data_IF_482422865317
#
_entry.id   IF_482422865317
#
_cell.length_a   1.000
_cell.length_b   1.000
_cell.length_c   1.000
_cell.angle_alpha   90.00
_cell.angle_beta   90.00
_cell.angle_gamma   90.00
#
_symmetry.space_group_name_H-M   'P 1'
#
loop_
_entity.id
_entity.type
_entity.pdbx_description
1 polymer ?
#
# COMPACT_ATOMS: atom_id res chain seq x y z
N UNK A 1 -27.05 -10.43 33.05
CA UNK A 1 -25.37 -10.42 34.22
C UNK A 1 -24.88 -11.48 33.53
N UNK A 2 -24.16 -11.39 32.73
CA UNK A 2 -22.85 -10.66 32.92
C UNK A 2 -22.83 -9.27 31.51
N UNK A 3 -22.55 -8.55 31.96
CA UNK A 3 -21.89 -6.96 31.16
C UNK A 3 -20.03 -7.76 30.89
N UNK A 4 -19.75 -7.29 30.36
CA UNK A 4 -18.77 -6.41 29.83
C UNK A 4 -18.27 -5.95 28.78
N UNK A 5 -18.81 -5.04 27.85
CA UNK A 5 -17.98 -3.72 27.85
C UNK A 5 -17.06 -3.89 26.47
N UNK A 6 -18.65 -3.29 25.89
CA UNK A 6 -18.28 -2.10 24.74
C UNK A 6 -17.22 -1.23 24.64
N UNK A 7 -16.17 -1.59 24.12
CA UNK A 7 -15.03 -0.20 23.88
C UNK A 7 -15.10 -0.46 22.64
N UNK A 8 -15.95 0.24 21.65
CA UNK A 8 -16.57 0.90 20.51
C UNK A 8 -15.61 2.18 20.62
N UNK A 9 -14.21 1.74 19.92
CA UNK A 9 -13.30 2.90 19.96
C UNK A 9 -13.31 3.14 18.70
N UNK A 10 -14.54 3.72 17.60
CA UNK A 10 -13.79 4.25 16.51
C UNK A 10 -14.89 5.71 16.69
N UNK A 11 -14.50 6.67 16.66
CA UNK A 11 -15.47 7.66 16.52
C UNK A 11 -15.73 7.59 14.98
N UNK A 12 -16.94 9.14 14.42
CA UNK A 12 -16.94 9.30 13.10
C UNK A 12 -16.21 9.37 11.90
N UNK A 13 -14.70 8.59 12.02
CA UNK A 13 -13.40 8.37 11.45
C UNK A 13 -14.19 7.51 10.36
N UNK A 14 -14.40 8.15 8.64
CA UNK A 14 -15.00 7.77 7.85
C UNK A 14 -14.09 6.48 7.64
N UNK A 15 -14.59 5.10 6.79
CA UNK A 15 -14.19 4.12 7.02
C UNK A 15 -12.56 4.35 6.46
N UNK A 16 -11.57 4.03 7.32
CA UNK A 16 -9.78 4.21 6.77
C UNK A 16 -9.60 2.81 6.72
N UNK A 17 -9.78 2.09 5.52
CA UNK A 17 -9.41 0.59 5.52
C UNK A 17 -7.94 0.32 6.07
N UNK A 18 -7.76 -0.51 6.50
CA UNK A 18 -5.99 -0.51 6.77
C UNK A 18 -5.84 -2.02 5.87
N UNK A 19 -4.40 -1.32 4.72
CA UNK A 19 -4.29 -2.04 4.10
C UNK A 19 -2.82 -2.77 4.02
N UNK A 20 -2.43 -3.96 4.14
CA UNK A 20 -1.26 -4.60 4.31
C UNK A 20 -0.09 -4.50 3.09
N UNK A 21 0.92 -3.69 2.94
CA UNK A 21 1.98 -3.57 1.97
C UNK A 21 2.94 -4.21 2.48
N UNK A 22 3.41 -4.89 1.31
CA UNK A 22 4.65 -6.12 1.25
C UNK A 22 5.56 -5.53 0.26
N UNK A 23 6.67 -4.73 1.38
CA UNK A 23 7.46 -4.04 0.19
C UNK A 23 8.69 -5.48 -0.14
N UNK A 24 9.43 -5.09 -1.20
CA UNK A 24 10.27 -6.01 -1.67
C UNK A 24 11.76 -5.60 -0.74
N UNK A 25 12.64 -6.64 -0.51
CA UNK A 25 13.76 -6.39 0.51
C UNK A 25 14.69 -5.01 0.10
N UNK A 26 14.65 -4.73 -1.15
CA UNK A 26 15.39 -3.48 -1.25
C UNK A 26 14.68 -1.95 -0.55
N UNK A 27 13.37 -1.83 -0.80
CA UNK A 27 12.66 -1.09 -0.50
C UNK A 27 12.11 -0.72 0.61
N UNK A 28 12.21 -2.37 2.05
CA UNK A 28 12.23 -2.42 2.43
C UNK A 28 13.91 -2.18 3.76
N UNK A 29 14.67 -1.91 3.67
CA UNK A 29 15.90 -1.24 3.81
C UNK A 29 15.83 0.48 4.14
N UNK A 30 15.28 0.66 2.74
CA UNK A 30 15.36 2.03 2.75
C UNK A 30 14.11 2.20 3.19
N UNK A 31 13.07 2.27 3.64
CA UNK A 31 12.00 2.48 4.67
C UNK A 31 12.20 2.08 5.96
N UNK A 32 13.51 1.08 6.75
CA UNK A 32 13.66 0.83 8.04
C UNK A 32 12.84 -0.20 8.40
N UNK A 33 12.05 -0.71 7.74
CA UNK A 33 10.84 -1.77 7.93
C UNK A 33 11.41 -3.41 7.57
N UNK A 34 11.27 -4.12 8.91
CA UNK A 34 11.01 -5.51 8.47
C UNK A 34 9.99 -6.01 8.27
N UNK A 35 9.31 -6.19 7.32
CA UNK A 35 8.05 -7.16 6.87
C UNK A 35 7.41 -6.60 6.26
N UNK A 36 6.07 -6.73 6.06
CA UNK A 36 4.65 -6.07 5.60
C UNK A 36 4.39 -4.34 6.42
N UNK A 37 3.47 -3.78 5.75
CA UNK A 37 3.74 -2.17 6.14
C UNK A 37 1.87 -2.03 6.44
N UNK A 38 1.87 -1.58 7.80
CA UNK A 38 0.35 -1.43 7.69
C UNK A 38 0.27 0.56 7.32
N UNK A 39 -0.78 0.30 6.20
CA UNK A 39 -0.99 1.86 5.69
C UNK A 39 -2.37 1.73 5.49
N UNK A 40 -3.04 3.02 6.33
CA UNK A 40 -4.45 3.35 6.62
C UNK A 40 -5.07 4.41 5.56
N UNK A 41 -5.57 3.93 4.12
CA UNK A 41 -5.73 4.57 3.06
C UNK A 41 -7.55 4.87 3.01
N UNK A 42 -7.48 6.69 3.04
CA UNK A 42 -8.88 6.65 2.30
C UNK A 42 -9.18 6.08 1.50
N UNK A 43 -10.69 6.15 1.40
CA UNK A 43 -11.52 5.87 0.51
C UNK A 43 -11.45 6.84 -0.97
N UNK A 44 -11.53 6.71 -1.93
CA UNK A 44 -11.45 6.09 -3.22
C UNK A 44 -10.29 5.19 -2.44
N UNK A 45 -10.08 3.76 -2.17
CA UNK A 45 -8.39 3.11 -1.91
C UNK A 45 -8.25 2.42 -3.85
N UNK A 46 -7.37 3.32 -4.08
CA UNK A 46 -6.62 2.93 -5.00
C UNK A 46 -4.97 2.60 -5.30
N UNK A 47 -4.21 2.16 -6.37
CA UNK A 47 -2.96 2.13 -6.13
C UNK A 47 -2.38 3.55 -6.13
N UNK A 48 -3.11 4.79 -6.69
CA UNK A 48 -2.41 5.75 -6.33
C UNK A 48 -2.83 6.15 -4.90
N UNK A 49 -3.71 6.32 -3.95
CA UNK A 49 -4.29 6.36 -2.58
C UNK A 49 -3.23 5.66 -1.76
N UNK A 50 -2.75 4.36 -2.50
CA UNK A 50 -2.09 3.67 -1.56
C UNK A 50 -0.48 4.05 -1.44
N UNK A 51 -0.23 4.36 -3.21
CA UNK A 51 1.28 5.10 -2.47
C UNK A 51 1.37 6.20 -2.06
N UNK A 52 0.49 6.94 -2.10
CA UNK A 52 0.89 8.31 -1.29
C UNK A 52 0.67 7.98 -0.02
N UNK A 53 -0.07 7.26 0.25
CA UNK A 53 -0.68 7.19 2.21
C UNK A 53 1.20 6.48 2.17
N UNK A 54 2.15 5.50 1.64
CA UNK A 54 3.43 4.72 1.69
C UNK A 54 4.22 6.38 1.83
N UNK A 55 3.81 7.04 0.55
CA UNK A 55 5.28 7.75 0.41
C UNK A 55 4.60 8.99 1.50
N UNK A 56 3.86 9.32 2.17
CA UNK A 56 3.46 9.99 3.58
C UNK A 56 4.09 9.51 4.49
N UNK A 57 4.08 8.50 4.91
CA UNK A 57 4.18 7.74 5.62
C UNK A 57 6.08 7.29 6.17
N UNK A 58 6.57 7.05 4.85
CA UNK A 58 8.00 6.39 4.89
C UNK A 58 8.20 7.65 3.34
N UNK A 59 8.96 8.85 3.88
CA UNK A 59 9.12 9.59 2.19
C UNK A 59 10.60 9.63 2.12
N UNK A 60 11.41 8.47 2.88
CA UNK A 60 12.40 8.04 2.27
C UNK A 60 12.23 6.60 0.40
N UNK A 61 11.42 6.49 0.66
CA UNK A 61 10.52 5.74 -0.60
C UNK A 61 10.37 6.77 -1.83
N UNK A 62 9.68 8.09 -1.33
CA UNK A 62 9.51 8.55 -2.22
C UNK A 62 11.12 9.65 -3.17
N UNK A 63 10.44 9.48 -4.39
CA UNK A 63 11.91 9.47 -5.43
C UNK A 63 12.06 7.74 -6.51
N UNK A 64 11.85 6.97 -5.31
CA UNK A 64 12.14 5.68 -5.87
C UNK A 64 10.97 4.69 -6.36
N UNK A 65 9.26 4.78 -6.20
CA UNK A 65 8.25 4.67 -6.73
C UNK A 65 7.72 5.21 -7.88
N UNK A 66 8.07 6.97 -7.70
CA UNK A 66 7.52 7.50 -8.91
C UNK A 66 8.42 8.65 -8.72
N UNK A 67 8.62 9.16 -10.56
CA UNK A 67 9.60 10.07 -10.16
C UNK A 67 9.10 11.10 -9.82
N UNK A 68 10.19 12.03 -9.37
CA UNK A 68 9.89 13.26 -8.46
C UNK A 68 9.49 14.58 -9.50
N UNK A 69 10.30 14.58 -10.43
CA UNK A 69 10.06 15.01 -11.86
C UNK A 69 9.21 15.28 -12.91
N UNK A 70 8.79 13.60 -13.18
CA UNK A 70 7.98 13.22 -14.50
C UNK A 70 6.62 12.67 -13.87
N UNK A 71 6.32 12.52 -12.28
CA UNK A 71 5.19 11.43 -11.93
C UNK A 71 5.24 10.15 -12.83
N UNK A 72 6.16 9.61 -13.58
CA UNK A 72 5.94 8.27 -14.33
C UNK A 72 6.71 7.15 -13.23
N UNK A 73 5.82 6.24 -13.35
CA UNK A 73 6.18 5.03 -12.24
C UNK A 73 7.48 4.63 -13.55
N UNK A 74 8.26 4.51 -12.60
CA UNK A 74 9.50 3.73 -13.15
C UNK A 74 9.10 2.55 -13.42
N UNK A 75 9.25 1.72 -14.52
CA UNK A 75 9.28 0.77 -15.24
C UNK A 75 9.45 -0.76 -14.95
N UNK A 76 10.27 -0.50 -13.47
CA UNK A 76 10.67 -1.79 -12.81
C UNK A 76 10.32 -2.19 -12.02
N UNK A 77 9.21 -1.15 -11.50
CA UNK A 77 8.34 -1.36 -10.20
C UNK A 77 6.63 -2.51 -10.66
N UNK A 78 6.88 -3.31 -10.22
CA UNK A 78 5.41 -4.12 -10.16
C UNK A 78 4.62 -4.39 -9.27
N UNK A 79 3.42 -4.54 -9.22
CA UNK A 79 2.55 -4.19 -8.22
C UNK A 79 0.99 -5.50 -8.36
N UNK A 80 1.47 -6.30 -7.25
CA UNK A 80 0.43 -7.63 -7.22
C UNK A 80 -0.69 -7.23 -6.07
N UNK A 81 -2.16 -7.82 -6.08
CA UNK A 81 -2.55 -7.92 -5.35
C UNK A 81 -3.60 -8.88 -5.61
N UNK A 82 -4.20 -9.95 -4.26
CA UNK A 82 -4.89 -10.44 -4.66
C UNK A 82 -4.21 -11.89 -5.56
N UNK A 83 -2.99 -12.30 -5.73
CA UNK A 83 -2.29 -12.72 -6.76
C UNK A 83 -2.32 -12.69 -7.54
N UNK A 84 -3.52 -10.93 -8.68
CA UNK A 84 -3.67 -10.39 -9.62
C UNK A 84 -2.11 -9.57 -10.02
N UNK A 85 -1.85 -9.31 -11.23
CA UNK A 85 -0.84 -8.55 -11.90
C UNK A 85 -1.63 -7.30 -12.12
N UNK A 86 -1.70 -5.78 -10.81
CA UNK A 86 -2.39 -4.82 -11.45
C UNK A 86 -1.01 -4.01 -12.05
N UNK A 87 0.05 -4.61 -12.47
CA UNK A 87 1.05 -3.49 -12.85
C UNK A 87 0.83 -2.83 -14.31
N UNK A 88 0.09 -3.51 -14.87
CA UNK A 88 -0.70 -2.86 -16.12
C UNK A 88 -2.08 -2.04 -15.95
N UNK A 89 -2.46 -2.30 -14.96
CA UNK A 89 -4.28 -1.60 -14.38
C UNK A 89 -3.65 -0.21 -14.16
N UNK A 90 -4.94 0.88 -14.94
CA UNK A 90 -4.31 2.21 -14.39
C UNK A 90 -4.60 2.76 -12.84
N UNK A 91 -3.71 3.30 -12.25
CA UNK A 91 -3.20 4.04 -11.09
C UNK A 91 -4.88 4.38 -10.53
N UNK A 92 -5.34 4.91 -11.20
CA UNK A 92 -6.79 5.23 -10.32
C UNK A 92 -7.51 4.17 -10.58
N UNK A 93 -7.55 2.80 -10.88
CA UNK A 93 -8.16 1.88 -10.74
C UNK A 93 -8.23 1.21 -9.31
N UNK A 94 -9.60 0.98 -8.93
CA UNK A 94 -9.99 0.76 -7.48
C UNK A 94 -9.11 -0.59 -7.08
N UNK A 95 -8.42 -0.78 -5.73
CA UNK A 95 -7.96 -2.42 -5.47
C UNK A 95 -8.81 -3.18 -5.41
N UNK A 96 -9.12 -4.29 -5.38
CA UNK A 96 -10.18 -5.20 -5.21
C UNK A 96 -10.73 -5.20 -3.08
N UNK A 97 -11.42 -5.45 -3.41
CA UNK A 97 -12.03 -5.43 -1.84
C UNK A 97 -11.31 -5.92 -0.47
N UNK A 98 -10.64 -7.38 -1.30
CA UNK A 98 -9.97 -8.05 -0.43
C UNK A 98 -8.52 -7.42 0.56
N UNK A 99 -7.94 -6.17 -0.29
CA UNK A 99 -6.99 -5.56 0.22
C UNK A 99 -7.70 -4.60 0.51
N UNK A 100 -8.66 -3.57 0.42
CA UNK A 100 -8.85 -2.80 0.81
C UNK A 100 -9.58 -3.26 2.74
N UNK A 101 -9.69 -4.59 2.50
CA UNK A 101 -10.69 -5.15 3.59
C UNK A 101 -9.00 -5.24 4.67
N UNK A 102 -7.93 -5.21 3.97
CA UNK A 102 -6.58 -5.77 4.82
C UNK A 102 -6.92 -7.95 4.94
N UNK A 103 -7.42 -8.23 4.48
CA UNK A 103 -7.51 -9.58 4.07
C UNK A 103 -6.24 -10.33 3.26
N UNK A 104 -5.99 -9.41 2.07
CA UNK A 104 -4.94 -9.86 1.21
C UNK A 104 -4.29 -9.07 1.28
N UNK A 105 -2.82 -9.14 0.96
CA UNK A 105 -1.84 -7.85 1.50
C UNK A 105 -1.32 -7.59 -0.40
N UNK A 106 -1.43 -6.08 -0.34
CA UNK A 106 -0.96 -4.80 -1.80
C UNK A 106 0.65 -5.54 -1.54
N UNK A 107 1.28 -7.27 -2.79
CA UNK A 107 2.80 -6.68 -2.89
C UNK A 107 3.49 -5.56 -3.82
N UNK A 108 4.37 -5.03 -3.86
CA UNK A 108 5.61 -4.67 -4.54
C UNK A 108 6.82 -5.41 -4.83
N UNK A 109 6.46 -5.32 -6.18
CA UNK A 109 7.82 -6.23 -6.84
C UNK A 109 8.33 -5.86 -7.56
N UNK A 110 10.05 -5.34 -7.03
CA UNK A 110 11.21 -4.67 -7.76
C UNK A 110 11.46 -5.83 -8.76
N UNK A 111 11.38 -5.31 -9.89
CA UNK A 111 12.41 -5.89 -11.32
C UNK A 111 13.40 -5.70 -10.89
N UNK A 112 14.29 -6.29 -10.32
CA UNK A 112 15.80 -6.47 -10.18
C UNK A 112 16.67 -6.42 -11.45
N UNK A 113 16.91 -5.32 -12.22
CA UNK A 113 17.87 -5.79 -13.79
C UNK A 113 19.17 -6.38 -12.93
N UNK A 114 18.61 -7.72 -13.26
CA UNK A 114 19.70 -8.91 -12.64
C UNK A 114 21.19 -8.24 -12.84
N UNK A 115 22.15 -8.36 -12.17
CA UNK A 115 23.77 -8.07 -11.96
C UNK A 115 24.41 -9.39 -12.89
#
# INVERSE_FOLDING_TARGET
>A
MSSESAEAVHGPDGQRPEIRVVLPYHLRTLAHVTGEVLLRVEPPVTQRSVLDALEERYPALRGTIRDHTSQRRRGYLRFFACEEDLSHDSPDDELPERVVSGEEPFLVVGSMAGG
#
